data_IF_654101585052
#
_entry.id   IF_654101585052
#
_cell.length_a   1.000
_cell.length_b   1.000
_cell.length_c   1.000
_cell.angle_alpha   90.00
_cell.angle_beta   90.00
_cell.angle_gamma   90.00
#
_symmetry.space_group_name_H-M   'P 1'
#
loop_
_entity.id
_entity.type
_entity.pdbx_description
1 polymer ?
#
# COMPACT_ATOMS: atom_id res chain seq x y z
N UNK A 1 9.39 9.02 4.26
CA UNK A 1 8.77 8.61 5.37
C UNK A 1 9.69 8.09 6.87
N UNK A 2 10.69 7.18 6.67
CA UNK A 2 11.66 7.11 8.16
C UNK A 2 11.92 8.17 8.89
N UNK A 3 12.66 9.64 7.85
CA UNK A 3 13.50 10.60 7.81
C UNK A 3 12.23 11.87 8.55
N UNK A 4 11.40 11.60 8.25
CA UNK A 4 10.32 12.22 8.74
C UNK A 4 9.56 11.93 9.54
N UNK A 5 9.69 10.97 10.54
CA UNK A 5 9.35 10.61 12.07
C UNK A 5 8.91 9.53 12.13
N UNK A 6 8.40 8.30 11.18
CA UNK A 6 7.43 7.16 11.18
C UNK A 6 8.77 6.02 11.65
N UNK A 7 7.86 5.47 12.25
CA UNK A 7 8.64 4.38 13.00
C UNK A 7 8.10 3.35 12.22
N UNK A 8 9.13 2.22 11.64
CA UNK A 8 9.21 1.17 10.70
C UNK A 8 7.68 0.27 10.85
N UNK A 9 7.33 -0.12 11.85
CA UNK A 9 6.04 -0.76 12.19
C UNK A 9 4.87 -0.04 12.00
N UNK A 10 4.84 1.76 11.88
CA UNK A 10 3.34 2.31 11.69
C UNK A 10 3.46 2.44 9.80
N UNK A 11 4.79 1.61 9.25
CA UNK A 11 4.58 1.40 7.54
C UNK A 11 4.00 0.14 7.43
N UNK A 12 2.84 0.49 6.09
CA UNK A 12 2.65 -0.95 5.31
C UNK A 12 2.75 -0.54 3.61
N UNK A 13 3.69 -1.28 3.16
CA UNK A 13 3.72 -1.37 1.69
C UNK A 13 2.97 -2.38 1.22
N UNK A 14 2.31 -1.61 0.28
CA UNK A 14 1.17 -2.39 -0.34
C UNK A 14 1.24 -2.67 -2.01
N UNK A 15 1.57 -3.84 -2.62
CA UNK A 15 1.57 -4.05 -4.08
C UNK A 15 0.18 -4.09 -4.24
N UNK A 16 -0.27 -3.60 -5.62
CA UNK A 16 -1.61 -3.78 -6.44
C UNK A 16 -1.38 -5.31 -7.04
N UNK A 17 -0.41 -5.54 -8.08
CA UNK A 17 0.44 -6.38 -8.84
C UNK A 17 0.95 -7.41 -8.46
N UNK A 18 2.31 -7.74 -8.92
CA UNK A 18 3.59 -8.29 -8.23
C UNK A 18 3.44 -8.29 -6.85
N UNK A 19 3.63 -9.16 -6.03
CA UNK A 19 4.05 -9.38 -4.79
C UNK A 19 5.35 -8.51 -4.61
N UNK A 20 5.55 -7.50 -3.73
CA UNK A 20 6.93 -7.04 -3.32
C UNK A 20 7.75 -7.92 -2.74
N UNK A 21 9.20 -8.65 -3.36
CA UNK A 21 10.32 -9.17 -3.23
C UNK A 21 10.19 -9.91 -1.70
N UNK A 22 10.15 -8.98 -0.62
CA UNK A 22 10.40 -8.55 0.49
C UNK A 22 9.11 -9.57 1.39
N UNK A 23 8.12 -9.25 0.30
CA UNK A 23 7.18 -9.89 1.21
C UNK A 23 7.12 -11.37 0.70
N UNK A 24 7.72 -12.27 -0.43
CA UNK A 24 7.84 -13.18 -0.90
C UNK A 24 8.88 -13.80 0.28
N UNK A 25 10.75 -13.41 0.30
CA UNK A 25 11.53 -14.24 0.97
C UNK A 25 10.96 -14.17 2.12
N UNK A 26 9.84 -13.22 3.45
CA UNK A 26 9.70 -13.45 4.44
C UNK A 26 8.91 -14.57 4.26
N UNK A 27 7.60 -14.92 3.38
CA UNK A 27 6.37 -16.18 2.98
C UNK A 27 7.48 -17.76 3.13
N UNK A 28 8.37 -17.18 2.28
CA UNK A 28 9.66 -18.38 1.96
C UNK A 28 10.25 -18.95 3.28
N UNK A 29 10.87 -17.68 3.82
CA UNK A 29 11.88 -17.89 4.96
C UNK A 29 10.81 -18.80 6.69
N UNK A 30 9.91 -17.86 6.50
CA UNK A 30 9.30 -18.28 8.08
C UNK A 30 7.49 -18.93 7.41
N UNK A 31 7.39 -19.00 6.26
CA UNK A 31 5.41 -19.23 6.22
C UNK A 31 4.75 -18.69 6.44
N UNK A 32 3.30 -18.56 6.42
CA UNK A 32 2.55 -17.57 6.64
C UNK A 32 2.76 -17.35 7.81
N UNK A 33 2.28 -18.16 8.57
CA UNK A 33 2.39 -17.88 10.21
C UNK A 33 2.84 -16.80 10.76
N UNK A 34 4.69 -16.96 10.26
CA UNK A 34 5.64 -16.21 10.71
C UNK A 34 5.44 -14.70 10.17
N UNK A 35 5.21 -14.88 9.16
CA UNK A 35 4.60 -13.43 7.93
C UNK A 35 4.00 -13.01 8.64
N UNK A 36 2.42 -12.97 9.45
CA UNK A 36 1.41 -12.76 9.93
C UNK A 36 1.58 -12.19 11.33
N UNK A 37 2.46 -13.32 12.02
CA UNK A 37 3.44 -12.81 13.52
C UNK A 37 3.56 -11.37 13.36
N UNK A 38 4.83 -11.45 12.06
CA UNK A 38 5.39 -10.04 12.11
C UNK A 38 4.77 -8.79 11.64
N UNK A 39 3.44 -9.21 11.31
CA UNK A 39 2.50 -7.89 10.94
C UNK A 39 1.63 -7.82 12.62
N UNK A 40 1.56 -8.15 13.29
CA UNK A 40 1.14 -8.54 14.91
C UNK A 40 1.98 -7.93 15.32
N UNK A 41 3.05 -7.87 15.18
CA UNK A 41 4.80 -7.30 16.41
C UNK A 41 4.89 -5.69 16.02
N UNK A 42 4.41 -5.07 14.51
CA UNK A 42 4.58 -4.28 14.52
C UNK A 42 6.12 -3.58 14.65
N UNK A 43 7.20 -4.42 14.49
CA UNK A 43 8.57 -4.20 14.94
C UNK A 43 9.36 -3.71 13.45
N UNK A 44 8.92 -3.89 12.25
CA UNK A 44 9.63 -3.29 10.97
C UNK A 44 8.49 -3.35 9.93
N UNK A 45 8.48 -2.55 9.11
CA UNK A 45 7.60 -2.24 8.14
C UNK A 45 7.09 -3.62 6.94
N UNK A 46 5.72 -3.60 7.49
CA UNK A 46 4.97 -4.68 6.57
C UNK A 46 5.23 -4.44 4.91
N UNK A 47 5.09 -5.52 4.03
CA UNK A 47 5.06 -5.85 2.92
C UNK A 47 4.05 -6.87 2.38
N UNK A 48 3.30 -6.29 1.79
CA UNK A 48 2.25 -7.03 1.54
C UNK A 48 1.37 -6.98 0.30
N UNK A 49 0.34 -7.85 0.03
CA UNK A 49 -0.47 -7.70 -1.64
C UNK A 49 -1.84 -6.99 -0.83
N UNK A 50 -2.43 -5.82 -1.25
CA UNK A 50 -3.62 -5.00 -1.17
C UNK A 50 -4.84 -6.02 -0.91
N UNK A 51 -4.67 -7.67 -1.37
CA UNK A 51 -6.01 -7.84 -1.79
C UNK A 51 -5.93 -8.83 -0.30
N UNK A 52 -4.83 -9.23 0.33
CA UNK A 52 -4.73 -10.21 1.50
C UNK A 52 -4.33 -8.89 2.80
N UNK A 53 -4.99 -8.01 2.29
CA UNK A 53 -4.77 -6.33 3.54
C UNK A 53 -6.13 -5.97 3.85
N UNK A 54 -7.26 -6.86 3.64
CA UNK A 54 -8.18 -6.55 3.13
C UNK A 54 -9.36 -6.38 5.17
N UNK A 55 -9.73 -5.77 5.31
CA UNK A 55 -9.73 -5.28 6.97
C UNK A 55 -8.90 -5.06 8.20
N UNK A 56 -7.49 -4.83 7.57
CA UNK A 56 -6.39 -4.17 7.73
C UNK A 56 -5.91 -3.08 7.82
N UNK A 57 -5.53 -2.22 8.68
CA UNK A 57 -5.13 -1.04 8.62
C UNK A 57 -3.59 -0.76 9.41
N UNK A 58 -2.94 0.61 8.60
CA UNK A 58 -1.80 0.85 9.18
C UNK A 58 -1.69 2.67 9.33
N UNK A 59 -1.02 2.95 10.40
CA UNK A 59 -0.79 4.63 10.72
C UNK A 59 -0.51 5.08 9.01
N UNK A 60 0.98 4.44 8.15
CA UNK A 60 0.97 5.03 7.23
C UNK A 60 0.89 3.63 5.93
N UNK A 61 0.35 4.16 4.92
CA UNK A 61 0.21 3.23 3.77
C UNK A 61 1.22 3.34 2.33
N UNK A 62 1.81 3.07 2.10
CA UNK A 62 2.44 3.42 0.68
C UNK A 62 1.78 2.21 -0.13
N UNK A 63 1.11 2.96 -0.63
CA UNK A 63 0.08 1.82 -2.46
C UNK A 63 1.19 2.11 -3.24
N UNK A 64 1.87 0.69 -3.82
CA UNK A 64 2.39 1.04 -5.01
C UNK A 64 1.26 0.29 -6.00
N UNK A 65 1.07 0.83 -7.29
CA UNK A 65 0.35 0.76 -8.22
C UNK A 65 0.92 0.28 -9.05
N UNK A 66 1.54 -1.25 -8.94
CA UNK A 66 2.73 -1.62 -9.97
C UNK A 66 1.79 -2.87 -11.02
N UNK A 67 0.69 -2.20 -11.46
CA UNK A 67 -0.08 -3.17 -12.45
C UNK A 67 -0.90 -3.89 -12.16
N UNK A 68 -1.45 -4.43 -12.94
CA UNK A 68 -3.15 -4.56 -12.44
C UNK A 68 -3.32 -5.74 -14.04
N UNK A 69 -3.95 -6.64 -14.66
CA UNK A 69 -4.05 -7.27 -15.66
C UNK A 69 -5.47 -7.27 -15.82
N UNK A 70 -6.34 -6.72 -14.90
CA UNK A 70 -7.81 -7.14 -15.49
C UNK A 70 -8.24 -5.28 -14.90
N UNK A 71 -8.81 -4.24 -15.69
CA UNK A 71 -9.25 -3.04 -15.02
C UNK A 71 -10.63 -2.91 -14.26
N UNK A 72 -11.46 -4.01 -14.43
CA UNK A 72 -12.33 -4.09 -12.86
C UNK A 72 -11.24 -4.56 -11.62
N UNK A 73 -10.99 -5.38 -11.79
CA UNK A 73 -10.43 -6.05 -10.63
C UNK A 73 -9.11 -4.67 -10.19
N UNK A 74 -8.60 -3.61 -11.07
CA UNK A 74 -7.93 -2.94 -10.50
C UNK A 74 -8.37 -1.57 -9.66
N UNK A 75 -9.69 -1.49 -10.37
CA UNK A 75 -10.63 -0.45 -9.83
C UNK A 75 -10.67 -1.21 -8.45
N UNK A 76 -11.12 -2.16 -7.90
CA UNK A 76 -11.25 -2.72 -6.56
C UNK A 76 -10.25 -2.83 -5.63
N UNK A 77 -8.93 -2.95 -6.05
CA UNK A 77 -7.70 -3.19 -5.60
C UNK A 77 -7.09 -1.95 -5.19
N UNK A 78 -7.59 -0.58 -6.52
CA UNK A 78 -7.08 0.68 -5.09
C UNK A 78 -8.27 1.34 -4.59
N UNK A 79 -9.39 1.07 -4.95
CA UNK A 79 -10.30 1.61 -3.46
C UNK A 79 -10.09 0.58 -2.42
N UNK A 80 -9.51 -0.48 -2.32
CA UNK A 80 -9.13 -1.32 -1.57
C UNK A 80 -8.05 -0.55 -0.52
N UNK A 81 -7.07 -0.32 -1.45
CA UNK A 81 -5.56 -0.42 -0.66
C UNK A 81 -5.90 1.40 -0.18
N UNK A 82 -6.72 2.41 -1.22
CA UNK A 82 -6.26 3.99 -0.70
C UNK A 82 -7.44 4.45 0.43
N UNK A 83 -7.94 3.38 1.48
CA UNK A 83 -8.59 3.25 2.59
C UNK A 83 -7.98 2.76 3.63
N UNK A 84 -6.65 2.24 3.34
CA UNK A 84 -5.93 1.33 4.27
C UNK A 84 -4.94 2.07 5.58
N UNK A 85 -4.70 3.17 4.77
CA UNK A 85 -4.17 4.07 6.08
C UNK A 85 -4.61 5.27 6.68
N UNK A 86 -4.79 5.19 8.12
CA UNK A 86 -4.94 5.83 9.52
C UNK A 86 -5.04 7.30 9.18
N UNK A 87 -3.87 7.37 9.16
CA UNK A 87 -3.14 8.74 8.81
C UNK A 87 -2.55 9.66 8.00
N UNK A 88 -1.73 8.54 7.03
CA UNK A 88 -1.03 9.03 5.70
C UNK A 88 -0.91 7.77 4.75
N UNK A 89 -1.60 8.40 3.67
CA UNK A 89 -1.29 7.77 2.44
C UNK A 89 -0.46 8.06 1.35
N UNK A 90 0.51 7.41 1.12
CA UNK A 90 1.41 7.73 0.29
C UNK A 90 1.22 6.42 -1.47
N UNK A 91 0.78 7.20 -2.74
CA UNK A 91 0.17 6.28 -3.70
C UNK A 91 1.80 6.43 -4.35
N UNK A 92 1.78 5.43 -5.05
CA UNK A 92 3.09 5.78 -6.06
C UNK A 92 2.40 4.43 -7.33
N UNK A 93 3.02 5.81 -8.53
CA UNK A 93 1.99 5.11 -9.49
C UNK A 93 1.86 6.41 -10.51
N UNK A 94 1.43 5.98 -11.49
CA UNK A 94 1.11 6.59 -12.88
C UNK A 94 -0.50 7.73 -12.29
N UNK A 95 -0.50 9.21 -12.18
CA UNK A 95 -1.91 9.70 -11.63
C UNK A 95 -2.43 9.73 -12.99
N UNK A 96 -2.09 9.62 -14.21
CA UNK A 96 -3.30 9.79 -14.99
C UNK A 96 -3.81 8.66 -15.00
N UNK A 97 -3.25 7.10 -14.85
CA UNK A 97 -3.93 5.76 -14.45
C UNK A 97 -4.98 5.76 -13.47
N UNK A 98 -4.60 6.29 -12.03
CA UNK A 98 -4.80 6.04 -10.68
C UNK A 98 -6.22 7.01 -10.98
N UNK A 99 -6.16 8.06 -11.05
CA UNK A 99 -7.46 9.11 -11.78
C UNK A 99 -8.49 8.61 -12.35
N UNK A 100 -8.01 7.75 -13.45
CA UNK A 100 -9.26 7.32 -13.99
C UNK A 100 -9.40 6.33 -13.59
N UNK A 101 -8.83 5.15 -13.08
CA UNK A 101 -9.58 4.07 -12.27
C UNK A 101 -9.93 4.23 -11.12
N UNK A 102 -9.51 5.43 -10.07
CA UNK A 102 -10.81 5.68 -9.37
C UNK A 102 -11.26 6.85 -9.58
N UNK A 103 -11.66 7.45 -10.62
CA UNK A 103 -12.75 8.69 -10.87
C UNK A 103 -12.91 9.90 -10.34
N UNK A 104 -13.59 10.94 -10.06
CA UNK A 104 -14.03 11.59 -9.15
C UNK A 104 -13.48 11.80 -7.90
N UNK A 105 -14.13 10.29 -7.24
CA UNK A 105 -13.05 10.83 -5.77
C UNK A 105 -11.85 10.49 -5.60
N UNK A 106 -11.16 9.85 -6.38
CA UNK A 106 -9.59 10.04 -6.47
C UNK A 106 -8.97 11.05 -6.97
N UNK A 107 -9.66 11.84 -7.97
CA UNK A 107 -9.42 13.16 -8.41
C UNK A 107 -9.24 14.03 -7.51
N UNK A 108 -10.54 14.25 -6.45
CA UNK A 108 -10.84 15.35 -5.75
C UNK A 108 -9.64 14.64 -4.46
N UNK A 109 -9.65 13.78 -4.04
CA UNK A 109 -8.93 13.46 -2.81
C UNK A 109 -6.78 13.64 -3.46
N UNK A 110 -6.93 13.80 -4.63
CA UNK A 110 -5.46 13.69 -4.77
C UNK A 110 -5.22 15.24 -5.18
N UNK A 111 -6.72 16.47 -5.08
CA UNK A 111 -6.00 17.31 -5.76
C UNK A 111 -6.16 17.98 -4.50
N UNK A 112 -6.23 17.35 -3.27
CA UNK A 112 -5.90 17.93 -1.92
C UNK A 112 -5.04 17.46 -1.08
N UNK A 113 -4.17 16.43 -2.04
CA UNK A 113 -3.32 15.30 -1.92
C UNK A 113 -1.98 16.23 -1.99
N UNK A 114 -0.72 16.23 -1.60
CA UNK A 114 0.76 16.80 -2.20
C UNK A 114 1.42 15.66 -2.78
N UNK A 115 2.07 16.44 -3.55
CA UNK A 115 3.22 15.55 -4.77
C UNK A 115 4.68 15.58 -4.01
N UNK A 116 4.51 14.14 -4.24
CA UNK A 116 5.79 13.83 -3.19
C UNK A 116 7.08 14.30 -4.06
N UNK A 117 8.06 15.23 -3.78
CA UNK A 117 9.41 15.71 -3.77
C UNK A 117 10.55 15.26 -2.98
N UNK A 118 11.12 14.03 -2.72
CA UNK A 118 11.96 13.90 -2.43
C UNK A 118 13.42 15.36 -2.37
N UNK A 119 13.51 15.64 -1.00
CA UNK A 119 14.71 16.52 -1.36
C UNK A 119 16.35 16.00 -1.80
#
# INVERSE_FOLDING_TARGET
LLGAGWASGQLALLATGRRHPQQVNEVEAGGHAAYWDAFFAEDDVFYGHVLGFKGLERPVVVLSVNGVRDVARAREMLYTGLSRARSLLVVVGDRSWIEDGGGEAVRRRFARGQEWSPA
#
